data_IF_897603488077
#
_entry.id   IF_897603488077
#
_cell.length_a   1.000
_cell.length_b   1.000
_cell.length_c   1.000
_cell.angle_alpha   90.00
_cell.angle_beta   90.00
_cell.angle_gamma   90.00
#
_symmetry.space_group_name_H-M   'P 1'
#
loop_
_entity.id
_entity.type
_entity.pdbx_description
1 polymer ?
#
# COMPACT_ATOMS: atom_id res chain seq x y z
N UNK A 1 -3.65 53.79 -14.15
CA UNK A 1 -2.98 52.88 -14.52
C UNK A 1 -1.46 52.55 -14.00
N UNK A 2 -1.46 52.15 -13.37
CA UNK A 2 -0.53 51.59 -12.15
C UNK A 2 -0.05 50.27 -12.59
N UNK A 3 1.00 50.09 -13.02
CA UNK A 3 1.93 49.14 -13.46
C UNK A 3 2.73 48.52 -11.64
N UNK A 4 2.46 47.38 -11.20
CA UNK A 4 3.01 46.78 -10.66
C UNK A 4 4.13 46.15 -10.92
N UNK A 5 5.77 46.44 -10.75
CA UNK A 5 6.34 45.06 -11.30
C UNK A 5 6.42 44.36 -10.32
N UNK A 6 6.75 42.84 -10.50
CA UNK A 6 7.01 41.97 -9.42
C UNK A 6 8.76 41.76 -10.04
N UNK A 7 9.44 41.07 -9.67
CA UNK A 7 10.75 40.85 -10.00
C UNK A 7 10.91 39.59 -10.40
N UNK A 8 11.20 38.97 -11.47
CA UNK A 8 10.89 37.49 -11.89
C UNK A 8 11.59 36.68 -10.99
N UNK A 9 10.97 35.40 -10.72
CA UNK A 9 11.63 33.70 -10.53
C UNK A 9 12.41 33.55 -11.69
N UNK A 10 13.53 33.35 -11.86
CA UNK A 10 14.41 32.53 -12.77
C UNK A 10 13.63 31.77 -13.84
N UNK A 11 13.43 32.39 -15.36
CA UNK A 11 12.85 31.44 -16.05
C UNK A 11 14.00 30.88 -16.88
N UNK A 12 14.58 29.71 -16.55
CA UNK A 12 15.19 29.20 -17.62
C UNK A 12 15.57 27.84 -16.68
N UNK A 13 14.16 26.86 -17.12
CA UNK A 13 14.17 25.67 -17.19
C UNK A 13 13.02 25.76 -18.50
N UNK A 14 13.76 25.47 -19.54
CA UNK A 14 13.31 25.17 -21.10
C UNK A 14 12.51 23.76 -20.98
N UNK A 15 10.84 24.12 -21.26
CA UNK A 15 10.38 23.00 -20.98
C UNK A 15 10.47 21.58 -21.85
N UNK A 16 11.63 20.84 -21.65
CA UNK A 16 11.90 19.53 -21.86
C UNK A 16 10.98 18.49 -21.43
N UNK A 17 10.71 17.91 -21.94
CA UNK A 17 9.45 16.46 -21.36
C UNK A 17 10.34 15.28 -21.06
N UNK A 18 10.45 14.71 -19.82
CA UNK A 18 11.17 13.92 -19.68
C UNK A 18 11.87 12.70 -20.95
N UNK A 19 10.59 12.26 -21.54
CA UNK A 19 10.43 11.77 -22.97
C UNK A 19 11.34 12.14 -24.07
N UNK A 20 11.67 13.55 -23.93
CA UNK A 20 12.87 14.17 -24.98
C UNK A 20 13.81 14.34 -24.37
N UNK A 21 14.30 14.36 -22.90
CA UNK A 21 15.60 14.70 -22.36
C UNK A 21 16.73 13.44 -22.89
N UNK A 22 17.74 14.45 -23.32
CA UNK A 22 19.51 13.69 -23.77
C UNK A 22 19.92 12.55 -22.69
N UNK A 23 20.18 11.58 -22.22
CA UNK A 23 20.17 10.54 -21.59
C UNK A 23 21.50 11.74 -20.22
N UNK A 24 22.27 12.68 -21.20
CA UNK A 24 23.51 13.58 -20.23
C UNK A 24 22.27 14.46 -19.15
N UNK A 25 21.23 14.82 -19.94
CA UNK A 25 20.20 15.99 -19.28
C UNK A 25 19.62 15.11 -17.60
N UNK A 26 19.36 13.45 -18.30
CA UNK A 26 18.75 13.04 -17.35
C UNK A 26 20.09 12.50 -16.05
N UNK A 27 21.03 12.26 -16.36
CA UNK A 27 22.53 12.08 -15.91
C UNK A 27 22.34 13.53 -14.67
N UNK A 28 22.55 14.94 -15.57
CA UNK A 28 22.87 16.01 -14.44
C UNK A 28 21.20 15.95 -13.32
N UNK A 29 20.67 15.58 -13.97
CA UNK A 29 19.94 15.36 -12.97
C UNK A 29 19.34 14.77 -11.82
N UNK A 30 19.59 13.13 -12.27
CA UNK A 30 19.84 12.57 -11.08
C UNK A 30 21.21 12.67 -9.93
N UNK A 31 22.01 13.39 -10.51
CA UNK A 31 22.94 13.76 -9.72
C UNK A 31 22.66 15.32 -8.86
N UNK A 32 21.30 15.60 -9.38
CA UNK A 32 21.34 17.08 -8.13
C UNK A 32 20.40 16.34 -7.61
N UNK A 33 19.32 16.12 -6.77
CA UNK A 33 18.50 16.11 -6.36
C UNK A 33 18.57 15.17 -5.10
N UNK A 34 16.76 14.39 -4.58
CA UNK A 34 16.61 13.41 -3.55
C UNK A 34 17.25 11.91 -4.45
N UNK A 35 18.35 11.34 -3.00
CA UNK A 35 18.90 10.24 -3.35
C UNK A 35 17.85 9.16 -3.90
N UNK A 36 16.51 9.17 -3.43
CA UNK A 36 15.97 8.07 -4.08
C UNK A 36 15.44 8.43 -5.53
N UNK A 37 15.54 9.42 -6.29
CA UNK A 37 15.65 9.69 -7.95
C UNK A 37 16.74 9.40 -8.74
N UNK A 38 17.02 7.93 -8.39
CA UNK A 38 18.29 7.36 -9.05
C UNK A 38 18.13 7.51 -10.82
N UNK A 39 19.73 7.44 -11.23
CA UNK A 39 19.50 7.45 -12.43
C UNK A 39 18.63 6.56 -13.69
N UNK A 40 18.16 4.95 -12.60
CA UNK A 40 17.42 3.96 -12.96
C UNK A 40 15.53 4.54 -13.16
N UNK A 41 15.37 5.02 -12.03
CA UNK A 41 13.79 5.69 -12.29
C UNK A 41 13.88 6.35 -13.50
N UNK A 42 14.93 7.64 -13.12
CA UNK A 42 14.61 8.92 -14.32
C UNK A 42 14.50 7.98 -16.07
N UNK A 43 15.56 6.98 -16.22
CA UNK A 43 15.22 6.43 -17.35
C UNK A 43 14.10 5.85 -17.35
N UNK A 44 13.56 5.03 -16.64
CA UNK A 44 12.61 4.01 -16.85
C UNK A 44 11.28 4.87 -17.68
N UNK A 45 11.02 5.91 -16.18
CA UNK A 45 9.94 7.00 -16.44
C UNK A 45 10.32 8.02 -17.97
N UNK A 46 11.62 8.06 -18.66
CA UNK A 46 11.45 8.41 -19.61
C UNK A 46 11.18 7.10 -20.88
N UNK A 47 11.45 5.94 -20.48
CA UNK A 47 11.16 4.89 -21.56
C UNK A 47 9.84 4.67 -21.64
N UNK A 48 8.91 4.72 -20.52
CA UNK A 48 7.60 4.56 -20.29
C UNK A 48 7.20 5.61 -21.08
N UNK A 49 7.54 7.04 -20.55
CA UNK A 49 6.89 7.84 -21.58
C UNK A 49 6.73 7.46 -23.42
N UNK A 50 8.33 7.60 -23.48
CA UNK A 50 8.32 7.36 -24.94
C UNK A 50 7.83 6.26 -25.50
N UNK A 51 7.43 4.58 -25.02
CA UNK A 51 6.41 3.72 -25.57
C UNK A 51 5.14 4.42 -25.27
N UNK A 52 4.47 4.82 -24.79
CA UNK A 52 3.30 5.60 -24.48
C UNK A 52 2.74 6.49 -25.73
N UNK A 53 3.82 7.57 -25.86
CA UNK A 53 3.62 8.52 -27.16
C UNK A 53 3.95 7.35 -27.90
N UNK A 54 4.43 6.09 -28.33
CA UNK A 54 4.21 5.52 -29.98
C UNK A 54 3.19 5.12 -30.17
N UNK A 55 2.70 4.27 -29.03
CA UNK A 55 1.40 3.90 -29.07
C UNK A 55 0.31 5.05 -29.07
N UNK A 56 0.19 5.65 -28.58
CA UNK A 56 -0.58 6.95 -28.51
C UNK A 56 -0.20 7.87 -30.45
N UNK A 57 0.67 7.68 -30.92
CA UNK A 57 0.89 8.38 -32.15
C UNK A 57 0.50 7.05 -33.32
N UNK A 58 0.68 5.41 -32.98
CA UNK A 58 0.09 5.00 -34.24
C UNK A 58 -1.11 4.74 -33.93
N UNK A 59 -2.20 5.00 -33.11
CA UNK A 59 -3.95 5.00 -32.27
C UNK A 59 -4.67 5.74 -32.52
N UNK A 60 -3.79 6.93 -32.45
CA UNK A 60 -4.34 8.18 -32.51
C UNK A 60 -4.94 8.06 -30.85
N UNK A 61 -4.56 7.61 -30.08
CA UNK A 61 -5.16 7.93 -28.53
C UNK A 61 -4.45 9.06 -27.82
N UNK A 62 -5.07 9.89 -27.18
CA UNK A 62 -4.84 10.92 -26.71
C UNK A 62 -3.85 10.42 -25.01
N UNK A 63 -2.69 10.17 -25.34
CA UNK A 63 -1.94 9.98 -24.05
C UNK A 63 -1.09 10.98 -23.36
N UNK A 64 -1.73 10.98 -22.05
CA UNK A 64 -1.78 12.11 -20.95
C UNK A 64 -0.02 12.76 -20.63
N UNK A 65 0.76 13.23 -20.66
CA UNK A 65 2.40 13.32 -19.88
C UNK A 65 2.19 13.52 -18.66
N UNK A 66 2.87 13.23 -17.60
CA UNK A 66 3.05 13.64 -16.29
C UNK A 66 5.11 14.49 -16.47
N UNK A 67 4.21 15.97 -16.27
CA UNK A 67 5.64 16.22 -16.15
C UNK A 67 6.40 16.97 -14.55
N UNK A 68 6.99 15.84 -14.15
CA UNK A 68 7.31 15.69 -12.83
C UNK A 68 8.80 16.07 -12.76
N UNK A 69 9.33 16.57 -12.29
CA UNK A 69 11.21 17.66 -12.01
C UNK A 69 11.34 17.14 -10.62
N UNK A 70 12.52 16.17 -10.59
CA UNK A 70 13.41 16.15 -9.40
C UNK A 70 13.70 17.22 -8.96
N UNK A 71 13.89 17.97 -7.56
CA UNK A 71 14.24 19.01 -6.85
C UNK A 71 15.38 18.92 -6.88
N UNK A 72 16.18 20.22 -6.79
CA UNK A 72 17.68 20.06 -7.46
C UNK A 72 18.27 21.21 -6.18
N UNK A 73 17.10 20.96 -4.26
CA UNK A 73 17.79 21.31 -3.48
C UNK A 73 19.14 20.65 -3.21
N UNK A 74 20.29 21.14 -2.62
CA UNK A 74 20.95 20.74 -2.09
C UNK A 74 21.38 20.22 -0.62
N UNK A 75 19.83 20.11 0.02
CA UNK A 75 19.32 19.26 1.38
C UNK A 75 18.34 18.20 0.69
N UNK A 76 18.68 17.24 0.83
CA UNK A 76 17.91 15.71 0.96
C UNK A 76 16.48 15.63 1.18
N UNK A 77 16.33 16.07 2.48
CA UNK A 77 14.75 16.26 2.94
C UNK A 77 14.20 17.52 2.38
N UNK A 78 14.49 18.12 2.36
CA UNK A 78 14.27 19.58 1.57
C UNK A 78 13.96 19.65 0.34
N UNK A 79 14.58 18.91 -0.48
CA UNK A 79 14.01 18.10 -1.92
C UNK A 79 13.22 17.37 -2.22
N UNK A 80 13.56 15.86 -0.92
CA UNK A 80 12.04 15.11 -0.79
C UNK A 80 10.83 16.09 -0.50
N UNK A 81 11.12 16.53 0.40
CA UNK A 81 9.68 17.66 1.02
C UNK A 81 8.52 18.17 -0.53
N UNK A 82 9.59 18.98 -1.42
CA UNK A 82 9.40 19.56 -2.27
C UNK A 82 8.67 18.64 -3.32
N UNK A 83 9.65 17.47 -3.96
CA UNK A 83 8.96 16.43 -4.66
C UNK A 83 7.76 15.38 -4.24
N UNK A 84 7.63 15.76 -2.84
CA UNK A 84 6.33 15.04 -2.15
C UNK A 84 5.36 16.09 -2.66
N UNK A 85 5.43 17.32 -2.23
CA UNK A 85 4.40 18.31 -2.86
C UNK A 85 4.05 18.62 -4.24
N UNK A 86 4.97 17.93 -5.10
CA UNK A 86 4.68 18.52 -6.48
C UNK A 86 4.39 17.22 -6.20
N UNK A 87 4.40 15.77 -6.31
CA UNK A 87 3.48 14.71 -6.90
C UNK A 87 2.19 14.83 -5.94
N UNK A 88 1.77 15.26 -5.10
CA UNK A 88 0.36 15.45 -4.46
C UNK A 88 -0.41 16.26 -5.38
N UNK A 89 -0.02 17.06 -6.12
CA UNK A 89 -0.08 18.32 -6.86
C UNK A 89 -0.67 17.67 -8.17
N UNK A 90 0.59 16.89 -8.19
CA UNK A 90 0.24 16.22 -10.22
C UNK A 90 -0.86 15.35 -9.81
N UNK A 91 -0.69 14.20 -9.02
CA UNK A 91 -1.65 13.25 -9.11
C UNK A 91 -3.09 13.60 -8.20
N UNK A 92 -3.56 15.10 -7.87
CA UNK A 92 -5.00 15.45 -7.37
C UNK A 92 -6.04 15.11 -8.54
N UNK A 93 -7.13 14.20 -7.99
CA UNK A 93 -8.31 14.42 -8.80
C UNK A 93 -8.72 15.20 -9.72
N UNK A 94 -8.95 15.57 -10.88
CA UNK A 94 -9.43 16.78 -11.59
C UNK A 94 -10.79 16.75 -10.91
N UNK A 95 -10.69 18.53 -10.35
CA UNK A 95 -12.04 18.50 -9.88
C UNK A 95 -13.02 19.34 -11.07
N UNK A 96 -14.32 19.19 -10.52
CA UNK A 96 -15.05 20.54 -12.07
C UNK A 96 -14.81 21.87 -11.11
N UNK A 97 -15.29 22.94 -12.35
CA UNK A 97 -15.57 23.86 -12.07
C UNK A 97 -16.95 24.38 -10.68
N UNK A 98 -16.35 24.90 -9.96
CA UNK A 98 -17.58 25.41 -8.80
C UNK A 98 -18.72 26.24 -9.11
N UNK A 99 -18.97 26.52 -10.37
CA UNK A 99 -19.80 26.79 -11.09
C UNK A 99 -20.52 26.26 -12.38
N UNK A 100 -20.23 24.47 -12.32
CA UNK A 100 -20.20 23.94 -13.03
C UNK A 100 -21.76 22.96 -12.50
N UNK A 101 -22.84 22.83 -13.03
CA UNK A 101 -24.07 22.55 -13.04
C UNK A 101 -23.99 21.10 -12.31
N UNK A 102 -23.36 20.49 -12.80
CA UNK A 102 -22.74 19.05 -12.25
C UNK A 102 -22.43 18.63 -11.08
N UNK A 103 -21.48 19.74 -10.60
CA UNK A 103 -21.06 19.63 -9.14
C UNK A 103 -22.08 20.29 -8.07
N UNK A 104 -22.73 21.16 -8.80
CA UNK A 104 -24.03 21.42 -7.84
C UNK A 104 -24.84 20.56 -7.52
N UNK A 105 -25.23 19.28 -8.51
CA UNK A 105 -26.14 18.38 -8.23
C UNK A 105 -25.23 17.06 -7.55
N UNK A 106 -24.09 16.98 -6.85
CA UNK A 106 -23.05 16.51 -5.89
C UNK A 106 -22.02 15.75 -7.05
N UNK A 107 -21.49 16.08 -8.13
CA UNK A 107 -20.25 15.32 -9.05
C UNK A 107 -19.37 16.13 -8.97
N UNK A 108 -18.49 16.15 -7.64
CA UNK A 108 -17.64 17.13 -7.58
C UNK A 108 -16.33 16.63 -8.47
N UNK A 109 -15.83 15.51 -9.05
CA UNK A 109 -15.06 15.06 -9.51
C UNK A 109 -15.46 14.88 -10.99
N UNK A 110 -14.40 15.43 -12.30
CA UNK A 110 -14.73 15.00 -13.64
C UNK A 110 -14.65 13.69 -13.99
N UNK A 111 -13.43 13.12 -13.64
CA UNK A 111 -13.34 11.67 -14.36
C UNK A 111 -14.01 10.46 -13.43
N UNK A 112 -14.40 11.28 -11.85
CA UNK A 112 -15.26 9.65 -11.52
C UNK A 112 -16.11 8.73 -11.73
N UNK A 113 -16.15 8.01 -12.63
CA UNK A 113 -17.34 7.58 -13.64
C UNK A 113 -16.75 6.04 -12.96
N UNK A 114 -15.56 5.47 -13.86
CA UNK A 114 -15.80 4.16 -14.24
C UNK A 114 -14.41 3.46 -13.83
N UNK A 115 -14.27 2.47 -13.12
CA UNK A 115 -12.71 1.69 -13.00
C UNK A 115 -11.58 2.24 -13.51
N UNK A 116 -11.78 1.82 -15.09
CA UNK A 116 -10.58 2.05 -16.27
C UNK A 116 -10.56 3.31 -16.44
N UNK A 117 -11.07 4.30 -16.03
CA UNK A 117 -10.80 5.66 -16.46
C UNK A 117 -10.05 6.25 -15.28
N UNK A 118 -8.57 7.28 -15.80
CA UNK A 118 -7.77 8.02 -15.25
C UNK A 118 -8.78 9.17 -14.64
N UNK A 119 -8.25 9.12 -12.98
CA UNK A 119 -8.94 10.22 -12.23
C UNK A 119 -8.56 11.63 -12.52
N UNK A 120 -7.19 11.98 -12.63
CA UNK A 120 -6.62 13.05 -13.38
C UNK A 120 -6.61 13.88 -14.65
N UNK A 121 -6.52 12.78 -15.69
CA UNK A 121 -6.68 13.17 -17.23
C UNK A 121 -7.67 12.95 -18.13
N UNK A 122 -8.13 12.01 -17.62
CA UNK A 122 -8.98 10.89 -17.98
C UNK A 122 -8.92 10.43 -19.36
N UNK A 123 -7.71 10.01 -19.31
CA UNK A 123 -7.51 9.28 -20.11
C UNK A 123 -7.99 6.85 -19.78
N UNK A 124 -8.57 6.67 -20.67
CA UNK A 124 -8.97 5.53 -20.63
C UNK A 124 -8.08 4.16 -20.45
N UNK A 125 -7.45 3.73 -19.25
CA UNK A 125 -6.58 2.68 -18.99
C UNK A 125 -6.95 1.12 -19.80
N UNK A 126 -8.36 0.92 -20.09
CA UNK A 126 -8.40 -0.52 -20.55
C UNK A 126 -7.96 -0.22 -21.94
N UNK A 127 -8.17 0.59 -22.68
CA UNK A 127 -7.88 0.57 -24.29
C UNK A 127 -6.28 0.47 -24.19
N UNK A 128 -5.65 1.44 -23.35
CA UNK A 128 -4.43 1.32 -23.14
C UNK A 128 -3.40 0.30 -22.75
N UNK A 129 -4.29 -0.69 -21.70
CA UNK A 129 -4.16 -2.04 -21.48
C UNK A 129 -3.92 -3.08 -22.52
N UNK A 130 -5.26 -3.12 -23.48
CA UNK A 130 -5.40 -3.89 -24.68
C UNK A 130 -4.32 -3.96 -25.27
N UNK A 131 -3.60 -2.69 -25.75
CA UNK A 131 -2.58 -2.84 -26.93
C UNK A 131 -1.41 -3.14 -26.46
N UNK A 132 -0.67 -2.58 -24.82
CA UNK A 132 0.27 -2.94 -24.28
C UNK A 132 0.30 -2.74 -22.80
N UNK A 133 0.59 -3.35 -21.92
CA UNK A 133 0.60 -3.31 -20.66
C UNK A 133 1.82 -2.98 -19.83
N UNK A 134 1.80 -1.71 -20.14
CA UNK A 134 2.85 -0.32 -19.90
C UNK A 134 2.94 -0.50 -18.26
N UNK A 135 1.86 -1.27 -17.46
CA UNK A 135 1.91 -1.04 -15.89
C UNK A 135 3.20 -2.15 -15.53
N UNK A 136 3.43 -3.30 -16.61
CA UNK A 136 4.18 -4.49 -16.49
C UNK A 136 5.38 -4.23 -16.99
N UNK A 137 5.53 -2.94 -17.73
CA UNK A 137 7.09 -2.57 -17.93
C UNK A 137 8.01 -1.77 -17.58
N UNK A 138 6.57 -1.47 -15.88
CA UNK A 138 7.22 -0.30 -15.02
C UNK A 138 7.50 -1.05 -13.61
N UNK A 139 8.51 -1.38 -13.60
CA UNK A 139 8.90 -2.34 -12.35
C UNK A 139 9.63 -1.32 -11.45
N UNK A 140 9.83 -1.53 -10.02
CA UNK A 140 10.38 -1.21 -8.76
C UNK A 140 11.73 -1.52 -8.80
N UNK A 141 12.88 -1.01 -8.79
CA UNK A 141 14.07 -0.54 -8.13
C UNK A 141 14.36 -1.73 -7.35
N UNK A 142 13.35 -1.42 -6.14
CA UNK A 142 13.62 -2.49 -4.92
C UNK A 142 13.52 -3.62 -4.99
N UNK A 143 12.61 -3.88 -4.73
CA UNK A 143 11.64 -5.22 -5.22
C UNK A 143 11.37 -6.11 -6.69
N UNK A 144 12.16 -5.54 -7.71
CA UNK A 144 12.02 -6.16 -8.74
C UNK A 144 10.66 -6.31 -9.59
N UNK A 145 9.31 -5.71 -8.70
CA UNK A 145 8.23 -6.39 -8.98
C UNK A 145 7.61 -4.75 -10.32
N UNK A 146 6.62 -5.66 -10.69
CA UNK A 146 5.72 -4.35 -11.69
C UNK A 146 5.09 -4.04 -11.20
N UNK A 147 4.66 -2.75 -11.37
CA UNK A 147 3.52 -1.54 -10.96
C UNK A 147 2.25 -2.31 -11.56
N UNK A 148 1.72 -3.40 -12.50
CA UNK A 148 0.90 -4.45 -12.47
C UNK A 148 0.91 -5.16 -11.01
N UNK A 149 1.85 -6.31 -10.70
CA UNK A 149 1.47 -7.18 -9.83
C UNK A 149 1.59 -6.22 -8.13
N UNK A 150 2.19 -5.26 -8.14
CA UNK A 150 1.88 -4.38 -6.80
C UNK A 150 0.34 -3.98 -6.57
N UNK A 151 0.01 -3.41 -7.73
CA UNK A 151 -1.38 -2.28 -7.91
C UNK A 151 -2.59 -3.18 -7.92
N UNK A 152 -2.44 -4.07 -9.19
CA UNK A 152 -3.44 -4.44 -10.16
C UNK A 152 -3.59 -6.19 -9.75
N UNK A 153 -3.36 -6.86 -8.91
CA UNK A 153 -3.48 -8.07 -7.97
C UNK A 153 -4.02 -7.55 -6.83
N UNK A 154 -5.26 -8.16 -6.14
CA UNK A 154 -5.40 -8.30 -4.89
C UNK A 154 -4.68 -9.60 -4.16
N UNK A 155 -4.37 -9.03 -3.13
CA UNK A 155 -3.44 -9.38 -2.21
C UNK A 155 -3.89 -10.79 -1.34
N UNK A 156 -5.10 -11.14 -1.29
CA UNK A 156 -5.38 -11.93 -0.70
C UNK A 156 -6.11 -12.74 -1.89
N UNK A 157 -6.83 -12.43 -2.53
CA UNK A 157 -7.25 -13.75 -3.74
C UNK A 157 -6.29 -13.99 -5.01
N UNK A 158 -5.25 -12.68 -5.57
CA UNK A 158 -4.48 -13.09 -6.27
C UNK A 158 -4.97 -12.34 -7.09
N UNK A 159 -6.46 -12.20 -7.51
CA UNK A 159 -7.18 -12.28 -8.99
C UNK A 159 -6.91 -10.53 -9.25
N UNK A 160 -6.66 -10.26 -10.74
CA UNK A 160 -6.58 -8.96 -11.30
C UNK A 160 -7.61 -8.08 -10.68
N UNK A 161 -7.30 -7.10 -10.13
CA UNK A 161 -8.85 -6.09 -9.87
C UNK A 161 -7.99 -4.44 -10.04
N UNK A 162 -8.78 -3.87 -10.74
CA UNK A 162 -8.31 -2.42 -11.11
C UNK A 162 -7.72 -1.44 -9.83
N UNK A 163 -6.83 -1.07 -9.63
CA UNK A 163 -6.41 -0.29 -8.80
C UNK A 163 -7.04 1.41 -8.71
N UNK A 164 -7.86 1.60 -7.31
CA UNK A 164 -8.42 2.57 -6.90
C UNK A 164 -8.30 3.99 -6.23
N UNK A 165 -8.23 5.20 -7.07
CA UNK A 165 -7.12 5.85 -6.37
C UNK A 165 -8.72 6.36 -5.48
N UNK A 166 -8.08 7.47 -4.42
CA UNK A 166 -8.18 7.96 -3.76
C UNK A 166 -8.46 9.66 -3.79
N UNK A 167 -9.46 9.74 -3.09
CA UNK A 167 -9.70 11.63 -2.98
C UNK A 167 -8.71 12.70 -2.81
N UNK A 168 -7.46 12.17 -1.74
CA UNK A 168 -6.33 13.24 -1.83
C UNK A 168 -4.91 11.75 -1.65
N UNK A 169 -5.02 11.46 -2.71
CA UNK A 169 -4.34 10.51 -2.93
C UNK A 169 -3.60 9.47 -2.27
N UNK A 170 -3.28 9.67 -0.87
CA UNK A 170 -3.40 8.61 -0.33
C UNK A 170 -3.87 8.54 0.75
N UNK A 171 -5.03 9.43 0.98
CA UNK A 171 -5.88 9.19 1.70
C UNK A 171 -7.08 9.72 1.58
N UNK A 172 -8.28 9.54 2.76
CA UNK A 172 -9.59 10.01 2.39
C UNK A 172 -10.53 8.81 1.50
N UNK A 173 -11.34 9.26 0.77
CA UNK A 173 -12.66 8.50 0.34
C UNK A 173 -11.87 7.41 -1.17
N UNK A 174 -11.60 6.19 -1.10
CA UNK A 174 -11.82 5.38 -2.67
C UNK A 174 -12.93 6.08 -3.18
N UNK A 175 -12.37 6.72 -4.68
CA UNK A 175 -12.97 6.66 -5.96
C UNK A 175 -12.93 5.42 -6.98
N UNK A 176 -14.01 6.02 -8.07
CA UNK A 176 -14.10 4.63 -8.84
C UNK A 176 -13.30 4.94 -10.14
N UNK A 177 -12.67 5.67 -10.28
CA UNK A 177 -11.47 5.05 -11.44
C UNK A 177 -10.28 5.13 -11.25
N UNK A 178 -8.86 4.62 -11.72
CA UNK A 178 -7.72 4.40 -11.99
C UNK A 178 -6.63 5.34 -11.83
N UNK A 179 -5.22 5.09 -11.95
CA UNK A 179 -4.38 6.17 -12.37
C UNK A 179 -3.93 5.57 -13.68
N UNK A 180 -3.44 6.57 -14.74
CA UNK A 180 -2.69 6.06 -15.73
C UNK A 180 -1.36 5.78 -15.45
N UNK A 181 -0.96 4.98 -16.36
CA UNK A 181 0.82 4.32 -16.13
C UNK A 181 1.46 5.04 -15.30
N UNK A 182 1.96 6.50 -16.00
CA UNK A 182 2.14 7.24 -15.31
C UNK A 182 2.23 7.76 -14.25
N UNK A 183 1.01 8.22 -14.04
CA UNK A 183 0.44 8.73 -12.66
C UNK A 183 0.44 7.30 -11.54
N UNK A 184 0.33 6.66 -11.72
CA UNK A 184 0.59 5.38 -10.49
C UNK A 184 1.92 5.05 -10.76
N UNK A 185 2.53 5.10 -11.83
CA UNK A 185 4.57 5.19 -11.13
C UNK A 185 5.04 6.49 -10.37
N UNK A 186 3.93 7.62 -10.79
CA UNK A 186 4.15 8.57 -9.77
C UNK A 186 3.87 8.38 -8.40
N UNK A 187 2.73 7.64 -8.57
CA UNK A 187 2.06 7.82 -6.94
C UNK A 187 2.62 6.31 -6.02
N UNK A 188 3.12 6.04 -6.83
CA UNK A 188 4.38 4.46 -6.31
C UNK A 188 5.85 5.42 -5.58
N UNK A 189 6.46 5.96 -6.36
CA UNK A 189 7.44 7.06 -5.77
C UNK A 189 6.87 7.78 -4.96
N UNK A 190 5.22 8.49 -5.04
CA UNK A 190 5.45 9.11 -3.55
C UNK A 190 5.27 8.20 -2.52
N UNK A 191 4.65 7.12 -2.40
CA UNK A 191 4.60 6.22 -1.03
C UNK A 191 6.04 5.59 -0.56
N UNK A 192 6.44 5.75 -1.68
CA UNK A 192 8.48 5.31 -0.78
C UNK A 192 8.92 6.55 -0.46
N UNK A 193 8.40 7.73 -1.26
CA UNK A 193 8.87 9.08 -0.28
C UNK A 193 8.22 9.32 1.03
N UNK A 194 7.14 9.32 1.01
CA UNK A 194 6.28 9.06 2.20
C UNK A 194 6.64 8.12 3.54
N UNK A 195 6.98 7.00 3.10
CA UNK A 195 7.62 6.03 4.19
C UNK A 195 8.61 6.14 4.32
N UNK A 196 9.99 7.16 3.53
CA UNK A 196 10.96 7.53 3.47
C UNK A 196 11.20 8.63 4.77
N UNK A 197 10.48 9.70 4.73
CA UNK A 197 10.02 10.57 5.49
C UNK A 197 9.36 10.51 7.06
N UNK A 198 8.23 9.27 6.95
CA UNK A 198 7.97 8.66 8.03
C UNK A 198 9.21 8.14 8.45
N UNK A 199 9.85 7.21 8.32
CA UNK A 199 11.04 6.66 8.78
C UNK A 199 11.93 7.26 9.61
N UNK A 200 12.38 8.59 8.94
CA UNK A 200 13.22 9.73 9.32
C UNK A 200 12.74 10.27 10.13
N UNK A 201 11.57 10.52 10.42
CA UNK A 201 10.80 11.31 11.71
C UNK A 201 10.70 10.40 12.99
N UNK A 202 10.56 9.21 13.23
CA UNK A 202 10.83 8.41 14.02
C UNK A 202 12.13 7.96 14.31
N UNK A 203 13.52 8.38 13.76
CA UNK A 203 14.26 8.28 13.97
C UNK A 203 15.01 9.20 14.74
N UNK A 204 14.01 10.79 14.45
CA UNK A 204 14.59 11.69 15.12
C UNK A 204 14.28 12.02 16.58
N UNK A 205 15.32 12.19 17.32
CA UNK A 205 15.42 12.28 18.85
C UNK A 205 14.56 13.51 19.29
N UNK A 206 14.30 13.98 18.60
CA UNK A 206 13.09 14.83 19.33
C UNK A 206 11.37 14.49 19.08
N UNK A 207 11.55 13.46 18.27
CA UNK A 207 9.84 12.43 18.32
C UNK A 207 9.42 12.97 19.47
N UNK A 208 9.45 12.69 20.86
CA UNK A 208 8.61 12.41 22.34
C UNK A 208 8.40 14.10 21.87
N UNK A 209 8.94 14.68 21.78
CA UNK A 209 8.64 16.44 21.99
C UNK A 209 7.66 16.69 21.03
N UNK A 210 7.43 16.37 19.83
CA UNK A 210 6.72 16.62 18.75
C UNK A 210 5.19 15.67 18.88
N UNK A 211 5.40 14.40 19.63
CA UNK A 211 4.26 13.65 19.25
C UNK A 211 3.30 14.12 21.13
N UNK A 212 4.15 14.66 22.04
CA UNK A 212 3.56 15.30 23.13
C UNK A 212 2.86 16.50 22.55
N UNK A 213 3.27 17.43 21.85
CA UNK A 213 2.91 18.76 21.13
C UNK A 213 1.34 18.39 20.45
N UNK A 214 1.24 16.94 19.73
CA UNK A 214 0.06 17.09 19.08
C UNK A 214 -0.74 15.62 19.83
N UNK A 215 -0.52 16.41 21.50
CA UNK A 215 -1.86 16.10 22.28
C UNK A 215 -1.61 14.00 22.01
N UNK A 216 -0.94 13.27 21.91
CA UNK A 216 -0.42 12.07 21.57
C UNK A 216 0.41 11.46 22.77
N UNK A 217 -0.01 10.52 23.77
CA UNK A 217 0.87 10.45 25.13
C UNK A 217 1.60 8.79 24.43
N UNK A 218 2.63 9.20 24.22
CA UNK A 218 2.98 7.95 24.14
C UNK A 218 2.93 6.76 25.56
N UNK A 219 2.19 5.84 25.64
CA UNK A 219 2.85 4.72 26.26
C UNK A 219 3.85 3.91 25.70
N UNK A 220 4.88 3.93 25.73
CA UNK A 220 5.97 3.52 25.54
C UNK A 220 5.97 1.90 26.67
N UNK A 221 4.93 1.46 26.13
CA UNK A 221 5.33 -0.32 26.96
C UNK A 221 6.79 -0.57 26.63
N UNK A 222 7.72 -0.45 27.70
CA UNK A 222 9.06 -1.19 27.43
C UNK A 222 8.19 -3.10 27.17
N UNK A 223 8.91 -2.97 26.13
CA UNK A 223 8.84 -4.38 25.66
C UNK A 223 10.48 -4.62 25.93
N UNK A 224 10.27 -5.25 27.70
CA UNK A 224 11.25 -6.07 28.14
C UNK A 224 11.74 -7.09 26.98
N UNK A 225 12.44 -7.09 26.03
CA UNK A 225 13.16 -7.61 25.23
C UNK A 225 14.06 -8.34 26.41
N UNK A 226 13.54 -9.32 27.15
CA UNK A 226 14.61 -10.22 27.75
C UNK A 226 15.40 -9.93 27.47
N UNK A 227 16.87 -9.90 27.44
CA UNK A 227 17.89 -9.67 26.66
C UNK A 227 18.13 -11.09 26.40
N UNK A 228 18.17 -11.78 25.35
CA UNK A 228 18.42 -12.94 24.73
C UNK A 228 20.19 -12.88 25.05
N UNK A 229 20.28 -13.68 25.94
CA UNK A 229 21.92 -13.33 26.30
C UNK A 229 22.45 -14.15 24.86
N UNK A 230 23.27 -13.26 24.04
CA UNK A 230 23.77 -14.13 22.56
C UNK A 230 24.65 -15.08 22.86
N UNK A 231 24.01 -16.09 23.11
CA UNK A 231 24.85 -17.18 23.55
C UNK A 231 24.70 -17.83 21.91
N UNK A 232 25.70 -17.52 21.43
CA UNK A 232 26.57 -18.00 20.41
C UNK A 232 25.54 -19.37 19.60
N UNK A 233 24.72 -18.78 18.80
CA UNK A 233 23.76 -19.73 18.13
C UNK A 233 24.28 -19.92 16.79
N UNK A 234 25.17 -21.63 16.13
CA UNK A 234 25.72 -21.67 15.49
C UNK A 234 24.82 -21.31 14.02
N UNK A 235 25.23 -20.82 13.03
CA UNK A 235 25.46 -19.67 11.82
C UNK A 235 23.95 -20.83 11.34
N UNK A 236 24.48 -22.38 11.27
CA UNK A 236 23.31 -23.23 10.53
C UNK A 236 21.47 -22.85 11.57
N UNK A 237 21.53 -22.76 12.43
CA UNK A 237 20.02 -22.23 12.79
C UNK A 237 19.51 -21.30 13.02
N UNK A 238 20.14 -19.99 12.21
CA UNK A 238 19.65 -19.09 12.25
C UNK A 238 18.65 -18.76 10.88
N UNK A 239 18.66 -19.59 9.77
CA UNK A 239 17.85 -19.99 9.11
C UNK A 239 16.54 -20.49 9.55
N UNK A 240 16.31 -21.21 11.20
CA UNK A 240 14.91 -21.59 11.57
C UNK A 240 15.14 -20.38 12.73
N UNK A 241 15.23 -19.33 12.92
CA UNK A 241 14.94 -18.42 13.70
C UNK A 241 13.33 -17.91 13.78
N UNK A 242 13.06 -17.68 12.45
CA UNK A 242 11.85 -17.52 12.04
C UNK A 242 11.09 -18.37 12.70
N UNK A 243 10.82 -19.56 12.36
CA UNK A 243 10.37 -20.69 13.09
C UNK A 243 10.25 -20.62 14.48
N UNK A 244 11.43 -20.55 15.18
CA UNK A 244 10.97 -20.33 16.66
C UNK A 244 10.25 -19.55 16.80
N UNK A 245 10.96 -18.27 16.48
CA UNK A 245 9.50 -16.79 17.29
C UNK A 245 8.17 -17.38 16.82
N UNK A 246 8.04 -17.63 15.85
CA UNK A 246 6.06 -18.36 15.65
C UNK A 246 5.48 -19.67 16.66
N UNK A 247 7.14 -20.54 17.04
CA UNK A 247 6.68 -21.24 18.10
C UNK A 247 6.58 -20.55 19.33
N UNK A 248 7.07 -19.38 19.55
CA UNK A 248 7.20 -18.79 21.11
C UNK A 248 5.99 -18.28 21.25
N UNK A 249 5.60 -17.58 20.13
CA UNK A 249 4.36 -17.08 20.05
C UNK A 249 3.46 -17.68 20.27
N UNK A 250 2.99 -18.74 19.25
CA UNK A 250 1.93 -19.77 19.47
C UNK A 250 1.76 -20.43 20.59
N UNK A 251 2.73 -20.88 21.32
CA UNK A 251 2.74 -21.16 22.59
C UNK A 251 2.39 -20.62 23.75
N UNK A 252 1.95 -18.95 23.27
CA UNK A 252 1.72 -18.56 25.10
C UNK A 252 0.09 -18.43 24.55
N UNK A 253 -0.48 -18.43 23.01
CA UNK A 253 -1.57 -18.38 22.69
C UNK A 253 -2.31 -19.69 22.75
N UNK A 254 -1.89 -21.03 22.78
CA UNK A 254 -2.11 -22.35 22.46
C UNK A 254 -1.36 -23.23 23.64
N UNK A 255 -2.36 -23.67 24.38
CA UNK A 255 -1.90 -24.69 25.87
C UNK A 255 -1.58 -26.03 25.21
N UNK A 256 -1.52 -26.37 24.06
CA UNK A 256 -1.19 -27.53 23.14
C UNK A 256 0.68 -27.86 22.94
N UNK A 257 1.13 -26.28 23.03
CA UNK A 257 2.54 -26.77 22.34
C UNK A 257 3.52 -25.96 23.69
N UNK A 258 4.30 -27.00 23.73
CA UNK A 258 5.04 -26.75 25.04
C UNK A 258 6.81 -26.86 24.46
N UNK A 259 7.41 -25.73 25.05
CA UNK A 259 8.92 -25.37 24.73
C UNK A 259 9.37 -25.57 25.90
N UNK A 260 10.84 -26.93 25.85
CA UNK A 260 11.40 -26.77 27.15
C UNK A 260 13.19 -26.68 26.55
N UNK A 261 13.57 -25.73 27.71
CA UNK A 261 14.84 -25.54 27.46
C UNK A 261 15.72 -26.29 28.97
N UNK A 262 16.67 -27.28 28.23
CA UNK A 262 17.57 -28.15 29.05
C UNK A 262 18.73 -27.63 28.86
N UNK A 263 19.37 -26.47 30.30
CA UNK A 263 20.81 -26.37 30.50
C UNK A 263 21.37 -26.69 31.47
N UNK A 264 22.20 -26.86 31.00
CA UNK A 264 23.76 -27.35 31.65
C UNK A 264 23.50 -26.91 32.81
N UNK A 265 23.83 -27.61 33.98
CA UNK A 265 24.28 -27.33 35.22
C UNK A 265 25.44 -26.82 35.46
N UNK A 266 26.28 -26.92 34.56
CA UNK A 266 27.69 -26.58 34.86
C UNK A 266 27.90 -25.32 33.39
N UNK A 267 27.44 -25.29 32.69
CA UNK A 267 27.59 -24.15 31.73
C UNK A 267 26.59 -23.05 32.07
N UNK A 268 25.75 -23.07 32.44
CA UNK A 268 24.20 -22.40 32.29
C UNK A 268 23.95 -21.91 30.75
N UNK A 269 24.22 -22.63 29.87
CA UNK A 269 24.15 -22.67 28.45
C UNK A 269 23.16 -23.90 28.13
N UNK A 270 22.00 -23.27 27.06
CA UNK A 270 21.05 -24.56 26.63
C UNK A 270 21.34 -25.18 25.88
N UNK A 271 21.23 -26.71 25.96
CA UNK A 271 22.14 -27.25 25.66
C UNK A 271 21.03 -28.24 24.48
N UNK A 272 19.92 -28.00 25.06
CA UNK A 272 18.70 -29.07 24.27
C UNK A 272 17.49 -28.57 24.66
N UNK A 273 16.69 -27.76 23.62
CA UNK A 273 15.76 -26.76 23.34
C UNK A 273 14.30 -28.68 22.31
N UNK A 274 13.34 -29.07 23.22
CA UNK A 274 12.74 -29.64 22.84
C UNK A 274 11.63 -28.47 22.74
N UNK A 275 10.57 -28.84 21.05
CA UNK A 275 9.51 -28.42 21.25
C UNK A 275 8.27 -30.24 21.72
N UNK A 276 7.12 -29.53 22.25
CA UNK A 276 6.01 -30.93 21.98
C UNK A 276 4.60 -30.25 21.68
N UNK A 277 3.99 -30.87 20.51
CA UNK A 277 2.88 -30.87 20.56
C UNK A 277 1.82 -32.25 20.64
N UNK A 278 1.10 -31.43 22.05
CA UNK A 278 0.05 -32.44 22.06
C UNK A 278 -1.28 -32.18 21.15
N UNK A 279 -1.11 -33.42 20.47
CA UNK A 279 -2.04 -33.40 19.20
C UNK A 279 -3.60 -33.62 20.06
N UNK A 280 -3.38 -33.52 21.08
CA UNK A 280 -4.84 -34.04 21.54
C UNK A 280 -5.51 -32.69 22.03
N UNK A 281 -4.77 -31.95 22.51
CA UNK A 281 -5.79 -30.81 23.02
C UNK A 281 -6.03 -29.69 21.64
N UNK A 282 -5.18 -29.84 20.34
CA UNK A 282 -5.59 -29.82 18.92
C UNK A 282 -6.54 -30.39 18.81
N UNK A 283 -6.78 -31.50 19.02
CA UNK A 283 -8.28 -32.16 18.36
C UNK A 283 -9.22 -31.74 19.25
N UNK A 284 -9.06 -31.38 20.77
CA UNK A 284 -10.36 -30.59 21.52
C UNK A 284 -10.42 -29.52 20.72
N UNK A 285 -9.49 -28.79 20.42
CA UNK A 285 -9.75 -27.13 19.95
C UNK A 285 -10.50 -27.00 18.35
N UNK A 286 -10.02 -28.42 17.97
CA UNK A 286 -10.79 -28.32 16.63
C UNK A 286 -12.18 -28.46 16.47
N UNK A 287 -12.50 -29.52 17.44
CA UNK A 287 -13.96 -30.01 17.85
C UNK A 287 -15.25 -28.89 18.46
N UNK A 288 -14.31 -28.22 19.22
CA UNK A 288 -14.78 -26.75 19.74
C UNK A 288 -15.10 -25.58 18.86
N UNK A 289 -14.48 -25.48 18.23
CA UNK A 289 -14.67 -24.43 16.98
C UNK A 289 -15.60 -25.13 16.24
N UNK A 290 -15.44 -26.35 15.54
CA UNK A 290 -16.65 -26.80 14.59
C UNK A 290 -18.26 -26.91 15.57
N UNK A 291 -18.48 -26.91 17.03
CA UNK A 291 -19.23 -27.04 17.48
C UNK A 291 -20.39 -25.41 18.07
N UNK A 292 -21.26 -25.00 17.59
CA UNK A 292 -21.91 -23.93 18.22
C UNK A 292 -21.68 -23.41 19.59
N UNK A 293 -21.62 -22.67 20.00
CA UNK A 293 -21.04 -21.98 21.10
C UNK A 293 -22.84 -22.60 21.87
N UNK A 294 -22.78 -22.94 23.27
CA UNK A 294 -24.37 -23.35 23.55
C UNK A 294 -25.37 -21.96 24.19
N UNK A 295 -24.47 -20.87 23.83
CA UNK A 295 -25.48 -19.81 24.44
C UNK A 295 -26.43 -19.66 22.68
N UNK A 296 -25.41 -19.80 21.50
CA UNK A 296 -26.26 -19.62 19.86
C UNK A 296 -27.54 -20.52 20.21
N UNK A 297 -27.15 -22.07 20.26
CA UNK A 297 -28.06 -23.12 20.56
C UNK A 297 -29.39 -22.63 21.37
N UNK A 298 -29.33 -22.51 22.35
CA UNK A 298 -30.51 -21.41 23.42
C UNK A 298 -31.44 -20.29 22.69
N UNK A 299 -30.82 -19.86 21.52
CA UNK A 299 -31.21 -18.94 20.72
C UNK A 299 -32.45 -19.66 19.87
N UNK A 300 -32.08 -20.69 19.07
CA UNK A 300 -32.55 -21.45 17.86
C UNK A 300 -33.80 -21.79 19.06
N UNK A 301 -33.58 -22.28 20.25
CA UNK A 301 -34.95 -23.15 21.01
C UNK A 301 -36.24 -22.65 20.84
N UNK A 302 -36.57 -20.84 21.14
CA UNK A 302 -37.24 -19.82 21.34
C UNK A 302 -38.14 -19.62 20.20
N UNK A 303 -38.37 -20.12 19.60
CA UNK A 303 -39.14 -19.79 18.51
C UNK A 303 -40.59 -20.70 18.68
N UNK A 304 -41.94 -19.95 18.72
CA UNK A 304 -42.83 -21.03 19.32
C UNK A 304 -43.83 -21.35 17.78
N UNK A 305 -43.95 -23.12 18.21
CA UNK A 305 -45.14 -23.33 17.04
C UNK A 305 -46.30 -22.85 17.36
N UNK A 306 -46.28 -21.96 15.91
CA UNK A 306 -47.86 -21.99 15.56
C UNK A 306 -48.02 -22.42 14.67
N UNK A 307 -48.65 -23.55 14.16
CA UNK A 307 -49.46 -24.08 13.25
C UNK A 307 -50.62 -24.73 13.42
N UNK A 308 -52.09 -24.66 12.69
CA UNK A 308 -53.08 -24.62 13.16
C UNK A 308 -53.65 -26.36 12.77
N UNK A 309 -54.56 -26.94 13.12
CA UNK A 309 -54.63 -28.82 13.46
C UNK A 309 -56.04 -28.71 12.33
N UNK A 310 -55.26 -29.81 11.50
CA UNK A 310 -56.07 -30.36 10.53
C UNK A 310 -57.13 -31.49 10.48
N UNK A 311 -58.52 -31.29 9.96
CA UNK A 311 -58.98 -32.29 10.92
C UNK A 311 -59.44 -33.70 10.37
N UNK A 312 -59.86 -34.72 10.64
CA UNK A 312 -59.85 -36.26 10.52
C UNK A 312 -61.27 -36.15 9.48
N UNK A 313 -60.77 -36.89 8.26
CA UNK A 313 -62.09 -37.60 7.62
C UNK A 313 -61.85 -39.05 8.06
N UNK A 314 -62.52 -40.02 8.59
CA UNK A 314 -63.02 -41.37 8.49
C UNK A 314 -64.07 -41.99 7.72
N UNK A 315 -64.15 -42.84 6.82
CA UNK A 315 -65.19 -43.30 5.72
C UNK A 315 -65.78 -44.04 6.42
N UNK A 316 -67.08 -43.51 5.46
CA UNK A 316 -68.61 -44.18 6.10
C UNK A 316 -68.48 -44.97 4.52
N UNK A 317 -68.68 -46.19 4.81
CA UNK A 317 -69.41 -47.24 3.83
C UNK A 317 -71.11 -47.10 3.83
N UNK A 318 -71.80 -46.90 3.06
CA UNK A 318 -72.99 -47.55 2.74
C UNK A 318 -73.30 -47.24 1.43
#
# INVERSE_FOLDING_TARGET
MVSNYIPGYNNQQQLNSLGHSNETALMALAAQGNPQLNRAVLMEQASAQRSMQQIAAQKNLEVPKVNFYPSTHGNSRKARKSDIRQAYRLLKPAKRSLISPARLFGSKYRYNKQSHICVVDGCDCKELIQYDNLYEKICDDETGRSLWDMYWQNPVTGQAEAFLAMDKVTSGRKMRGTYCPEHLHLYHLLCKWEAEEDKEYEMNPNRLRDKVKQGVSIVTVPVSVMQKSEADTPLMLSKYEPFFELLEKDARDYEGINITHYKNPESGINDITTVTFDLRIFQKELIEMNNPTPAFQQMINQQPNNAPPIPNTQGVNQ
#
